data_IF_069063075296
#
_entry.id   IF_069063075296
#
_cell.length_a   1.000
_cell.length_b   1.000
_cell.length_c   1.000
_cell.angle_alpha   90.00
_cell.angle_beta   90.00
_cell.angle_gamma   90.00
#
_symmetry.space_group_name_H-M   'P 1'
#
loop_
_entity.id
_entity.type
_entity.pdbx_description
1 polymer ?
#
# COMPACT_ATOMS: atom_id res chain seq x y z
N UNK A 1 3.46 -9.68 2.85
CA UNK A 1 3.94 -8.53 3.34
C UNK A 1 3.43 -8.67 5.28
N UNK A 2 3.67 -9.47 5.89
CA UNK A 2 3.19 -9.67 7.04
C UNK A 2 3.76 -8.60 8.07
N UNK A 3 2.43 -8.09 8.90
CA UNK A 3 3.15 -7.14 10.28
C UNK A 3 1.96 -6.89 11.34
N UNK A 4 3.00 -6.70 12.41
CA UNK A 4 1.92 -6.88 13.92
C UNK A 4 2.29 -4.84 14.43
N UNK A 5 1.43 -4.77 14.79
CA UNK A 5 1.47 -2.98 15.68
C UNK A 5 1.03 -3.50 16.58
N UNK A 6 1.86 -3.61 17.90
CA UNK A 6 1.78 -3.78 19.28
C UNK A 6 0.47 -2.89 20.18
N UNK A 7 1.02 -1.84 19.60
CA UNK A 7 0.13 -1.23 20.54
C UNK A 7 -0.83 -0.48 19.64
N UNK A 8 -1.48 -1.18 19.15
CA UNK A 8 -2.71 -0.88 18.02
C UNK A 8 -3.56 -2.29 18.25
N UNK A 9 -3.08 -3.15 18.90
CA UNK A 9 -3.63 -4.42 18.62
C UNK A 9 -3.54 -5.31 17.50
N UNK A 10 -3.07 -4.54 16.41
CA UNK A 10 -3.46 -4.62 14.93
C UNK A 10 -2.35 -5.85 14.09
N UNK A 11 -2.40 -7.37 13.87
CA UNK A 11 -2.07 -8.03 13.11
C UNK A 11 -2.47 -8.24 11.62
N UNK A 12 -1.69 -7.90 10.39
CA UNK A 12 -2.35 -8.94 9.29
C UNK A 12 -0.93 -8.92 8.30
N UNK A 13 -1.41 -9.55 7.33
CA UNK A 13 -0.37 -9.78 5.83
C UNK A 13 -1.36 -9.75 4.70
N UNK A 14 -0.61 -8.42 3.92
CA UNK A 14 -0.74 -8.24 2.47
C UNK A 14 -0.40 -9.39 1.68
N UNK A 15 -1.22 -9.78 0.55
CA UNK A 15 -0.58 -10.84 -0.60
C UNK A 15 -0.40 -9.67 -1.77
N UNK A 16 0.70 -9.75 -2.38
CA UNK A 16 0.18 -8.71 -3.65
C UNK A 16 1.30 -9.25 -4.60
N UNK A 17 0.61 -9.22 -5.65
CA UNK A 17 1.68 -9.66 -6.63
C UNK A 17 1.97 -7.93 -7.63
N UNK A 18 2.89 -7.85 -8.59
CA UNK A 18 3.25 -7.34 -8.96
C UNK A 18 3.58 -7.97 -10.82
N UNK A 19 3.15 -6.99 -12.10
CA UNK A 19 3.12 -7.95 -13.24
C UNK A 19 2.60 -6.49 -14.35
N UNK A 20 3.68 -5.66 -14.57
CA UNK A 20 4.01 -4.69 -15.30
C UNK A 20 3.68 -5.29 -16.91
N UNK A 21 3.21 -6.04 -17.33
CA UNK A 21 2.63 -6.12 -18.50
C UNK A 21 1.05 -6.55 -18.41
N UNK A 22 0.39 -6.52 -17.18
CA UNK A 22 -0.62 -6.94 -16.72
C UNK A 22 -2.03 -6.03 -17.91
N UNK A 23 -1.79 -4.84 -17.52
CA UNK A 23 -2.51 -3.21 -18.27
C UNK A 23 -2.40 -3.60 -19.81
N UNK A 24 -1.45 -3.88 -20.28
CA UNK A 24 -1.76 -3.93 -21.90
C UNK A 24 -2.34 -5.41 -22.47
N UNK A 25 -2.01 -6.94 -21.61
CA UNK A 25 -1.90 -7.97 -22.27
C UNK A 25 -3.84 -8.56 -21.77
N UNK A 26 -3.89 -7.72 -20.47
CA UNK A 26 -5.10 -8.33 -19.59
C UNK A 26 -6.44 -7.10 -19.32
N UNK A 27 -5.82 -5.95 -19.49
CA UNK A 27 -6.78 -5.27 -19.03
C UNK A 27 -7.41 -5.06 -17.19
N UNK A 28 -5.86 -5.05 -17.02
CA UNK A 28 -5.37 -5.25 -15.28
C UNK A 28 -5.05 -4.45 -14.60
N UNK A 29 -4.81 -4.39 -13.34
CA UNK A 29 -3.68 -2.98 -12.74
C UNK A 29 -2.33 -3.99 -12.46
N UNK A 30 -1.02 -3.22 -12.33
CA UNK A 30 0.53 -3.80 -13.09
C UNK A 30 0.23 -4.29 -11.36
N UNK A 31 -0.66 -3.88 -10.28
CA UNK A 31 -0.51 -4.33 -8.87
C UNK A 31 -1.55 -4.36 -8.19
N UNK A 32 -1.90 -5.70 -7.82
CA UNK A 32 -3.00 -6.12 -7.37
C UNK A 32 -2.68 -6.65 -5.92
N UNK A 33 -3.62 -6.56 -4.78
CA UNK A 33 -3.18 -6.72 -3.70
C UNK A 33 -4.41 -7.29 -2.89
N UNK A 34 -4.61 -8.17 -2.04
CA UNK A 34 -5.51 -8.35 -0.87
C UNK A 34 -4.65 -8.55 0.51
N UNK A 35 -5.95 -8.15 1.60
CA UNK A 35 -4.82 -7.91 2.65
C UNK A 35 -6.43 -8.67 3.93
N UNK A 36 -5.31 -9.88 5.01
CA UNK A 36 -6.44 -10.38 5.41
C UNK A 36 -5.68 -9.75 6.99
N UNK A 37 -6.81 -9.33 7.70
CA UNK A 37 -6.56 -8.71 9.41
C UNK A 37 -6.76 -9.99 9.90
N UNK A 38 -6.27 -9.84 11.22
CA UNK A 38 -5.96 -11.27 12.08
C UNK A 38 -5.99 -10.47 13.52
N UNK A 39 -7.29 -11.41 14.12
CA UNK A 39 -7.15 -10.78 15.75
C UNK A 39 -5.86 -11.34 16.66
N UNK A 40 -5.33 -9.89 16.91
CA UNK A 40 -3.51 -10.72 17.27
C UNK A 40 -3.55 -11.62 18.72
N UNK A 41 -4.22 -11.76 19.50
CA UNK A 41 -4.50 -12.59 20.83
C UNK A 41 -4.79 -13.91 20.35
N UNK A 42 -5.65 -13.91 19.75
CA UNK A 42 -6.45 -15.45 18.94
C UNK A 42 -5.85 -16.34 17.65
N UNK A 43 -5.49 -14.79 17.22
CA UNK A 43 -4.89 -15.33 15.52
C UNK A 43 -6.63 -15.55 14.55
N UNK A 44 -7.47 -15.08 14.94
CA UNK A 44 -8.98 -15.54 14.12
C UNK A 44 -8.71 -14.61 13.39
N UNK A 45 -8.81 -14.97 11.61
CA UNK A 45 -9.53 -13.92 10.60
C UNK A 45 -10.17 -12.82 10.95
N UNK A 46 -10.47 -11.64 10.85
CA UNK A 46 -11.26 -10.31 11.52
C UNK A 46 -11.66 -10.07 10.20
N UNK A 47 -10.54 -10.08 9.22
CA UNK A 47 -11.61 -9.51 7.40
C UNK A 47 -10.25 -9.76 6.49
N UNK A 48 -11.30 -9.72 5.18
CA UNK A 48 -10.64 -10.03 4.06
C UNK A 48 -11.11 -9.08 3.29
N UNK A 49 -9.60 -7.71 2.37
CA UNK A 49 -10.26 -6.61 2.12
C UNK A 49 -9.25 -6.70 0.57
N UNK A 50 -10.24 -6.10 -0.47
CA UNK A 50 -9.25 -4.87 -1.63
C UNK A 50 -7.60 -4.66 -0.68
N UNK A 51 -6.80 -4.85 -1.16
CA UNK A 51 -5.47 -4.65 -0.71
C UNK A 51 -4.88 -3.41 -1.84
N UNK A 52 -5.81 -3.78 -3.11
CA UNK A 52 -4.97 -2.36 -4.28
C UNK A 52 -5.25 -1.42 -3.92
N UNK A 53 -6.60 -0.78 -3.57
CA UNK A 53 -6.40 0.55 -3.46
C UNK A 53 -6.37 0.82 -1.90
N UNK A 54 -5.97 -0.13 -1.18
CA UNK A 54 -5.00 0.20 0.50
C UNK A 54 -3.56 0.54 0.03
N UNK A 55 -2.91 -0.18 -1.04
CA UNK A 55 -1.34 -0.21 -1.79
C UNK A 55 -1.50 1.23 -2.07
N UNK A 56 -2.06 1.63 -2.97
CA UNK A 56 -2.00 2.86 -3.57
C UNK A 56 -1.90 3.90 -2.51
N UNK A 57 -3.16 3.97 -1.76
CA UNK A 57 -3.21 5.40 -1.07
C UNK A 57 -1.61 4.94 0.12
N UNK A 58 -1.31 4.14 0.74
CA UNK A 58 -0.36 4.00 1.83
C UNK A 58 1.15 4.74 0.79
N UNK A 59 1.04 4.04 0.09
CA UNK A 59 2.40 4.60 -0.61
C UNK A 59 2.49 5.70 -1.30
N UNK A 60 1.40 6.65 -1.82
CA UNK A 60 1.16 7.99 -1.34
C UNK A 60 1.75 8.47 -0.23
N UNK A 61 0.85 8.54 0.87
CA UNK A 61 1.00 8.70 2.49
C UNK A 61 2.41 8.43 2.84
N UNK A 62 2.68 7.24 2.41
CA UNK A 62 4.54 7.20 3.09
C UNK A 62 5.28 8.33 1.74
N UNK A 63 5.10 8.28 1.02
CA UNK A 63 5.78 9.50 0.31
C UNK A 63 6.16 10.82 0.75
N UNK A 64 4.57 11.13 0.96
CA UNK A 64 4.18 12.32 1.67
C UNK A 64 4.82 12.74 2.50
N UNK A 65 4.49 12.11 3.91
CA UNK A 65 5.23 11.64 5.24
C UNK A 65 6.78 11.89 4.94
N UNK A 66 7.54 11.11 4.09
CA UNK A 66 9.00 11.87 3.41
C UNK A 66 9.25 12.89 3.34
N UNK A 67 8.31 14.08 2.10
CA UNK A 67 8.58 14.77 1.44
C UNK A 67 8.20 16.15 2.76
N UNK A 68 7.52 15.50 3.59
CA UNK A 68 7.29 16.91 5.15
C UNK A 68 8.33 16.90 5.94
N UNK A 69 9.21 15.93 5.67
CA UNK A 69 10.47 16.20 6.50
C UNK A 69 11.94 16.29 5.59
N UNK A 70 11.77 15.85 4.14
CA UNK A 70 13.20 16.00 3.72
C UNK A 70 13.13 17.47 2.58
N UNK A 71 11.90 17.69 1.96
CA UNK A 71 12.10 18.28 1.43
C UNK A 71 11.73 20.23 1.70
N UNK A 72 12.31 20.82 0.52
CA UNK A 72 12.11 22.42 1.03
C UNK A 72 11.13 22.87 1.20
N UNK A 73 10.81 23.47 2.23
CA UNK A 73 9.40 24.35 2.75
C UNK A 73 8.82 24.52 1.86
N UNK A 74 9.37 25.53 0.63
CA UNK A 74 9.05 26.83 -0.18
C UNK A 74 8.66 25.97 -1.48
N UNK A 75 8.77 24.71 -1.63
CA UNK A 75 8.70 23.83 -3.01
C UNK A 75 7.07 23.82 -3.63
N UNK A 76 7.57 24.28 -4.68
CA UNK A 76 6.67 24.77 -5.79
C UNK A 76 6.13 23.99 -6.66
N UNK A 77 7.23 23.29 -7.27
CA UNK A 77 6.74 22.03 -8.39
C UNK A 77 7.43 20.95 -8.00
N UNK A 78 6.64 19.93 -8.65
CA UNK A 78 6.94 18.51 -7.72
C UNK A 78 7.25 17.70 -9.29
N UNK A 79 8.17 16.60 -9.44
CA UNK A 79 8.41 16.05 -11.14
C UNK A 79 7.56 14.25 -10.71
N UNK A 80 7.04 14.15 -11.73
CA UNK A 80 6.40 12.49 -11.48
C UNK A 80 6.85 12.13 -13.00
N UNK A 81 8.14 10.93 -12.49
CA UNK A 81 8.41 9.97 -13.74
C UNK A 81 7.87 9.05 -13.77
N UNK A 82 7.09 8.37 -14.54
CA UNK A 82 5.52 7.11 -14.41
C UNK A 82 4.74 8.04 -14.11
N UNK A 83 3.70 7.51 -15.15
CA UNK A 83 2.10 8.68 -14.84
C UNK A 83 0.87 6.85 -14.75
N UNK A 84 1.85 6.03 -14.03
CA UNK A 84 1.04 4.63 -13.42
C UNK A 84 -0.09 4.69 -12.61
N UNK A 85 -0.74 4.00 -12.17
CA UNK A 85 -1.32 3.34 -11.10
C UNK A 85 -0.83 2.46 -10.23
#
# INVERSE_FOLDING_TARGET
>A
MPAYLEDLGAAGVKIVNAHPKNPERHDMPSVMATILLLDSRTGAPLAIMDGTLITNMRTGAAAAVAAKHLARKDSKTVAMIGAGV
#
